data_IF_407367815899
#
_entry.id   IF_407367815899
#
_cell.length_a   1.000
_cell.length_b   1.000
_cell.length_c   1.000
_cell.angle_alpha   90.00
_cell.angle_beta   90.00
_cell.angle_gamma   90.00
#
_symmetry.space_group_name_H-M   'P 1'
#
loop_
_entity.id
_entity.type
_entity.pdbx_description
1 polymer ?
#
# COMPACT_ATOMS: atom_id res chain seq x y z
N UNK A 1 7.73 40.20 -52.31
CA UNK A 1 6.14 40.03 -52.00
C UNK A 1 5.55 41.32 -51.38
N UNK A 2 5.24 42.16 -51.55
CA UNK A 2 3.47 41.37 -51.89
C UNK A 2 2.70 41.61 -51.15
N UNK A 3 2.00 42.94 -50.48
CA UNK A 3 0.83 43.44 -50.70
C UNK A 3 -0.01 42.49 -49.73
N UNK A 4 -1.05 44.00 -48.93
CA UNK A 4 -2.21 43.92 -48.32
C UNK A 4 -2.49 43.82 -46.93
N UNK A 5 -2.99 45.29 -47.11
CA UNK A 5 -4.74 45.42 -45.95
C UNK A 5 -4.59 47.02 -45.54
N UNK A 6 -4.50 47.87 -45.96
CA UNK A 6 -5.75 49.06 -46.72
C UNK A 6 -6.16 49.25 -44.90
N UNK A 7 -6.25 50.64 -44.08
CA UNK A 7 -6.99 51.68 -44.81
C UNK A 7 -8.62 51.55 -43.91
N UNK A 8 -8.81 52.68 -42.51
CA UNK A 8 -9.61 53.87 -42.85
C UNK A 8 -9.52 54.63 -41.77
N UNK A 9 -9.25 56.18 -42.43
CA UNK A 9 -9.39 57.30 -41.49
C UNK A 9 -10.35 57.75 -42.18
N UNK A 10 -11.43 57.76 -40.79
CA UNK A 10 -12.59 58.46 -41.57
C UNK A 10 -12.43 60.06 -40.28
N UNK A 11 -12.92 60.82 -41.61
CA UNK A 11 -12.65 62.61 -41.50
C UNK A 11 -14.28 63.00 -40.61
N UNK A 12 -14.64 63.27 -39.07
CA UNK A 12 -15.68 64.06 -39.26
C UNK A 12 -15.25 65.46 -39.23
N UNK A 13 -15.71 65.75 -40.68
CA UNK A 13 -15.99 67.00 -40.99
C UNK A 13 -17.05 67.36 -42.34
N UNK A 14 -18.30 67.03 -41.40
CA UNK A 14 -19.58 67.77 -42.16
C UNK A 14 -20.60 68.79 -41.30
N UNK A 15 -19.81 69.62 -41.16
CA UNK A 15 -20.56 70.74 -40.92
C UNK A 15 -20.42 71.84 -41.77
N UNK A 16 -20.58 71.83 -43.47
CA UNK A 16 -20.31 73.20 -44.07
C UNK A 16 -21.74 72.78 -45.25
N UNK A 17 -22.11 74.45 -45.32
CA UNK A 17 -22.95 74.70 -46.24
C UNK A 17 -24.51 74.05 -46.09
N UNK A 18 -25.32 74.80 -45.29
CA UNK A 18 -26.25 75.27 -45.46
C UNK A 18 -26.83 76.56 -44.40
N UNK A 19 -27.31 78.01 -44.81
CA UNK A 19 -27.64 78.61 -43.86
C UNK A 19 -28.99 78.26 -42.75
N UNK A 20 -29.82 78.94 -41.85
CA UNK A 20 -30.54 78.32 -41.05
C UNK A 20 -30.82 77.27 -40.48
N UNK A 21 -30.35 77.44 -39.39
CA UNK A 21 -30.95 76.35 -38.22
C UNK A 21 -30.94 77.01 -36.77
N UNK A 22 -32.22 77.95 -37.02
CA UNK A 22 -32.44 78.51 -35.64
C UNK A 22 -32.78 77.54 -34.66
N UNK A 23 -32.32 78.28 -33.67
CA UNK A 23 -32.50 77.77 -32.01
C UNK A 23 -33.89 77.49 -32.27
N UNK A 24 -34.64 76.49 -32.19
CA UNK A 24 -36.07 75.46 -31.38
C UNK A 24 -36.03 74.31 -32.18
N UNK A 25 -36.56 73.21 -31.50
CA UNK A 25 -36.96 72.41 -31.88
C UNK A 25 -36.28 71.34 -32.12
N UNK A 26 -35.14 70.72 -31.04
CA UNK A 26 -35.05 69.21 -30.59
C UNK A 26 -35.11 68.64 -29.49
N UNK A 27 -36.41 68.56 -29.03
CA UNK A 27 -36.46 68.19 -27.91
C UNK A 27 -36.91 66.44 -28.37
N UNK A 28 -35.85 65.81 -28.30
CA UNK A 28 -35.83 64.69 -28.31
C UNK A 28 -35.18 63.53 -27.26
N UNK A 29 -36.00 63.60 -26.27
CA UNK A 29 -35.63 62.61 -25.51
C UNK A 29 -34.36 62.05 -25.31
N UNK A 30 -33.42 62.88 -25.00
CA UNK A 30 -32.50 61.70 -24.13
C UNK A 30 -32.69 61.00 -22.54
N UNK A 31 -33.80 60.32 -22.75
CA UNK A 31 -33.59 59.53 -21.30
C UNK A 31 -32.54 58.98 -20.91
N UNK A 32 -31.92 59.79 -20.16
CA UNK A 32 -30.97 60.02 -19.04
C UNK A 32 -30.87 58.36 -18.15
N UNK A 33 -30.51 57.24 -19.38
CA UNK A 33 -29.90 56.56 -18.37
C UNK A 33 -28.86 57.03 -17.50
N UNK A 34 -29.72 56.79 -16.08
CA UNK A 34 -28.85 57.19 -15.24
C UNK A 34 -27.77 55.78 -15.14
N UNK A 35 -26.43 56.29 -15.05
CA UNK A 35 -25.35 55.08 -14.81
C UNK A 35 -24.85 54.90 -13.29
N UNK A 36 -26.18 54.99 -12.57
CA UNK A 36 -25.71 54.60 -11.11
C UNK A 36 -25.80 53.41 -11.45
N UNK A 37 -24.51 53.14 -10.58
CA UNK A 37 -24.35 51.53 -10.24
C UNK A 37 -23.63 50.62 -11.14
N UNK A 38 -22.77 50.70 -11.76
CA UNK A 38 -21.89 49.35 -12.39
C UNK A 38 -20.27 49.45 -11.80
N UNK A 39 -20.18 50.11 -10.78
CA UNK A 39 -19.00 49.71 -9.95
C UNK A 39 -19.66 48.84 -9.35
N UNK A 40 -19.93 47.38 -9.70
CA UNK A 40 -20.32 46.17 -9.21
C UNK A 40 -19.54 45.57 -8.18
N UNK A 41 -18.90 45.92 -7.18
CA UNK A 41 -18.67 45.83 -5.56
C UNK A 41 -19.34 44.36 -5.54
N UNK A 42 -18.57 42.98 -6.66
CA UNK A 42 -18.77 41.77 -6.84
C UNK A 42 -19.28 41.12 -4.81
N UNK A 43 -20.64 40.97 -5.00
CA UNK A 43 -21.16 40.84 -3.53
C UNK A 43 -20.07 40.00 -2.38
N UNK A 44 -19.57 41.13 -1.15
CA UNK A 44 -19.19 40.59 -0.39
C UNK A 44 -19.72 39.56 0.55
N UNK A 45 -20.53 39.11 0.50
CA UNK A 45 -21.30 38.10 0.85
C UNK A 45 -20.89 36.60 -0.15
N UNK A 46 -20.96 36.81 -1.10
CA UNK A 46 -20.41 35.64 -2.26
C UNK A 46 -19.06 35.05 -1.98
N UNK A 47 -18.28 36.04 -1.43
CA UNK A 47 -17.01 36.37 -1.09
C UNK A 47 -16.77 35.75 0.25
N UNK A 48 -17.88 35.78 0.90
CA UNK A 48 -17.89 35.22 2.32
C UNK A 48 -18.21 33.96 2.42
N UNK A 49 -19.03 33.49 1.49
CA UNK A 49 -19.54 32.12 1.02
C UNK A 49 -18.19 31.44 1.06
N UNK A 50 -17.73 31.77 -0.28
CA UNK A 50 -16.71 30.80 -0.73
C UNK A 50 -15.66 30.47 -0.19
N UNK A 51 -14.92 31.85 0.63
CA UNK A 51 -13.83 31.30 1.73
C UNK A 51 -14.24 30.47 2.58
N UNK A 52 -15.79 30.36 3.53
CA UNK A 52 -16.32 29.85 4.41
C UNK A 52 -16.32 28.20 3.65
N UNK A 53 -16.87 28.08 2.77
CA UNK A 53 -17.28 26.89 2.06
C UNK A 53 -15.44 25.76 2.20
N UNK A 54 -14.59 26.48 1.39
CA UNK A 54 -13.24 26.44 1.39
C UNK A 54 -12.76 26.14 2.22
N UNK A 55 -12.86 26.92 3.21
CA UNK A 55 -11.90 26.61 4.76
C UNK A 55 -12.73 25.52 5.10
N UNK A 56 -14.04 25.07 5.58
CA UNK A 56 -14.65 23.92 5.65
C UNK A 56 -14.47 22.62 4.87
N UNK A 57 -14.06 22.86 4.05
CA UNK A 57 -13.45 21.55 2.88
C UNK A 57 -12.20 21.30 3.51
N UNK A 58 -11.27 22.44 3.40
CA UNK A 58 -9.93 22.31 3.62
C UNK A 58 -9.26 21.07 5.10
N UNK A 59 -10.48 22.00 5.82
CA UNK A 59 -10.26 21.54 7.26
C UNK A 59 -10.88 19.51 7.20
N UNK A 60 -12.05 19.59 6.65
CA UNK A 60 -12.47 18.10 6.37
C UNK A 60 -11.46 17.84 5.76
N UNK A 61 -10.56 18.01 4.87
CA UNK A 61 -9.49 17.09 4.10
C UNK A 61 -8.41 16.38 5.18
N UNK A 62 -8.01 17.65 6.23
CA UNK A 62 -7.58 17.47 6.98
C UNK A 62 -7.28 16.73 7.89
N UNK A 63 -8.74 16.32 8.52
CA UNK A 63 -9.37 15.81 9.41
C UNK A 63 -9.25 13.98 8.76
N UNK A 64 -10.34 14.32 8.20
CA UNK A 64 -10.50 12.99 7.23
C UNK A 64 -9.45 11.89 6.00
N UNK A 65 -8.78 12.70 5.59
CA UNK A 65 -7.87 12.02 4.71
C UNK A 65 -6.36 11.37 5.04
N UNK A 66 -6.36 11.62 6.12
CA UNK A 66 -5.29 11.02 7.36
C UNK A 66 -6.10 9.66 8.04
N UNK A 67 -7.43 9.61 8.05
CA UNK A 67 -8.05 8.07 8.71
C UNK A 67 -8.09 7.52 7.53
N UNK A 68 -8.47 7.88 6.18
CA UNK A 68 -8.76 7.22 5.20
C UNK A 68 -6.80 6.11 4.63
N UNK A 69 -6.08 7.25 4.96
CA UNK A 69 -4.60 6.47 4.56
C UNK A 69 -4.10 5.77 6.17
N UNK A 70 -4.85 5.87 7.12
CA UNK A 70 -3.84 4.86 8.42
C UNK A 70 -4.07 3.78 8.33
N UNK A 71 -4.89 3.14 8.23
CA UNK A 71 -5.14 1.68 7.95
C UNK A 71 -3.84 1.12 6.61
N UNK A 72 -3.21 2.36 5.46
CA UNK A 72 -2.25 1.28 4.22
C UNK A 72 -0.71 2.14 5.29
N UNK A 73 -0.88 2.84 6.62
CA UNK A 73 0.44 3.54 6.40
C UNK A 73 0.92 2.60 7.80
N UNK A 74 0.12 1.86 8.26
CA UNK A 74 0.80 0.84 9.57
C UNK A 74 1.74 -0.38 8.41
N UNK A 75 2.73 -0.42 8.81
CA UNK A 75 3.36 -1.51 8.45
C UNK A 75 2.11 -2.53 8.21
N UNK A 76 1.61 -2.52 7.30
CA UNK A 76 0.36 -3.23 6.87
C UNK A 76 0.02 -4.71 7.35
N UNK A 77 -0.60 -5.01 8.13
CA UNK A 77 -0.66 -6.48 8.67
C UNK A 77 -1.52 -7.57 7.48
N UNK A 78 -2.07 -6.90 6.43
CA UNK A 78 -1.98 -7.51 5.59
C UNK A 78 -1.00 -7.97 4.49
N UNK A 79 0.29 -7.20 4.10
CA UNK A 79 1.45 -7.51 3.60
C UNK A 79 2.17 -7.90 4.21
N UNK A 80 2.20 -8.38 5.45
CA UNK A 80 3.34 -9.34 6.41
C UNK A 80 2.52 -10.59 6.68
N UNK A 81 1.46 -10.30 6.84
CA UNK A 81 0.52 -11.84 7.00
C UNK A 81 0.53 -12.52 5.24
N UNK A 82 0.22 -11.68 4.28
CA UNK A 82 0.65 -12.78 2.92
C UNK A 82 2.39 -12.79 2.17
N UNK A 83 2.97 -12.27 3.00
CA UNK A 83 4.57 -12.59 3.29
C UNK A 83 4.55 -14.04 4.34
N UNK A 84 4.14 -14.39 5.35
CA UNK A 84 4.34 -14.75 6.50
C UNK A 84 3.08 -16.63 5.27
N UNK A 85 1.71 -16.51 4.80
CA UNK A 85 1.48 -17.35 4.17
C UNK A 85 2.26 -17.72 3.09
N UNK A 86 2.98 -16.99 2.47
CA UNK A 86 4.10 -17.23 1.01
C UNK A 86 5.07 -17.82 1.76
N UNK A 87 5.27 -17.78 2.48
CA UNK A 87 6.54 -18.02 3.12
C UNK A 87 6.63 -19.60 4.09
N UNK A 88 5.07 -19.65 4.68
CA UNK A 88 4.95 -20.78 4.70
C UNK A 88 4.46 -21.85 4.49
N UNK A 89 3.90 -21.75 2.53
CA UNK A 89 3.81 -22.24 1.59
C UNK A 89 4.79 -22.46 0.62
N UNK A 90 5.76 -22.22 0.97
CA UNK A 90 7.44 -22.55 0.48
C UNK A 90 7.86 -23.31 1.51
N UNK A 91 8.10 -23.10 2.86
CA UNK A 91 8.10 -24.05 3.90
C UNK A 91 7.83 -25.36 3.45
N UNK A 92 6.44 -25.56 3.32
CA UNK A 92 5.78 -26.67 3.66
C UNK A 92 5.84 -27.67 2.25
N UNK A 93 6.28 -26.85 0.73
CA UNK A 93 6.09 -27.51 -0.18
C UNK A 93 7.11 -27.65 -0.65
N UNK A 94 7.79 -26.77 -0.47
CA UNK A 94 9.46 -26.86 -1.04
C UNK A 94 10.56 -27.14 -0.49
N UNK A 95 10.87 -27.19 1.05
CA UNK A 95 11.71 -26.94 2.02
C UNK A 95 10.98 -28.63 2.69
N UNK A 96 10.33 -28.47 3.49
CA UNK A 96 9.80 -29.34 4.02
C UNK A 96 9.14 -30.94 3.76
N UNK A 97 8.30 -30.45 2.81
CA UNK A 97 7.73 -31.23 1.68
C UNK A 97 8.44 -32.36 0.99
N UNK A 98 9.84 -31.74 1.00
CA UNK A 98 11.09 -32.79 -0.43
C UNK A 98 10.20 -33.16 -1.40
N UNK A 99 11.02 -33.90 -2.25
CA UNK A 99 10.48 -33.78 -3.78
C UNK A 99 9.49 -34.90 -4.15
N UNK A 100 8.69 -34.75 -2.45
CA UNK A 100 7.33 -35.08 -2.80
C UNK A 100 6.74 -34.41 -4.16
N UNK A 101 5.88 -34.59 -5.13
CA UNK A 101 5.37 -34.06 -6.32
C UNK A 101 4.02 -33.76 -5.73
N UNK A 102 3.82 -33.27 -4.51
CA UNK A 102 2.74 -32.92 -3.92
C UNK A 102 2.09 -31.50 -3.51
N UNK A 103 1.66 -31.08 -4.50
CA UNK A 103 1.10 -29.66 -5.13
C UNK A 103 0.76 -29.03 -3.65
N UNK A 104 0.29 -29.79 -2.78
CA UNK A 104 -0.83 -29.65 -1.83
C UNK A 104 -0.27 -29.96 -0.35
N UNK A 105 0.94 -30.43 -0.18
CA UNK A 105 1.83 -31.24 1.16
C UNK A 105 1.32 -31.41 2.02
N UNK A 106 0.44 -31.86 3.10
CA UNK A 106 -0.24 -32.22 3.75
C UNK A 106 1.07 -32.83 4.88
N UNK A 107 2.04 -33.31 4.17
CA UNK A 107 2.64 -34.64 4.97
C UNK A 107 4.08 -34.22 4.49
N UNK A 108 5.18 -34.07 5.71
CA UNK A 108 5.84 -33.50 6.11
C UNK A 108 6.83 -34.86 5.61
N UNK A 109 8.37 -34.58 4.89
CA UNK A 109 9.63 -35.49 4.49
C UNK A 109 10.11 -35.75 5.66
N UNK A 110 10.29 -36.77 6.77
CA UNK A 110 11.40 -36.66 7.78
C UNK A 110 12.66 -36.15 7.73
N UNK A 111 13.28 -36.45 6.71
CA UNK A 111 15.01 -36.19 6.52
C UNK A 111 14.26 -34.83 6.63
N UNK A 112 13.73 -34.15 5.56
CA UNK A 112 13.63 -32.62 5.51
C UNK A 112 13.44 -31.76 6.61
N UNK A 113 12.34 -32.09 7.34
CA UNK A 113 11.82 -31.54 8.82
C UNK A 113 13.23 -31.83 9.90
N UNK A 114 13.30 -33.05 9.88
CA UNK A 114 14.77 -33.39 10.82
C UNK A 114 15.84 -32.61 10.90
N UNK A 115 16.33 -32.29 9.47
CA UNK A 115 17.43 -31.66 9.51
C UNK A 115 17.31 -29.83 9.10
N UNK A 116 16.08 -29.45 9.04
CA UNK A 116 16.01 -28.11 9.11
C UNK A 116 15.30 -28.00 10.90
N UNK A 117 15.07 -28.43 11.52
CA UNK A 117 15.10 -28.39 13.07
C UNK A 117 15.99 -28.54 13.87
N UNK A 118 16.76 -29.74 13.10
CA UNK A 118 18.59 -29.73 14.09
C UNK A 118 19.15 -29.01 13.48
N UNK A 119 19.38 -28.26 12.35
CA UNK A 119 20.44 -27.02 11.77
C UNK A 119 20.24 -26.11 11.93
N UNK A 120 18.68 -25.17 12.23
CA UNK A 120 18.40 -24.33 11.60
C UNK A 120 18.28 -23.14 10.59
N UNK A 121 18.40 -24.23 9.65
CA UNK A 121 19.07 -23.92 8.51
C UNK A 121 18.53 -24.77 7.19
N UNK A 122 17.57 -23.99 6.05
CA UNK A 122 17.22 -24.83 4.78
C UNK A 122 17.98 -25.52 4.37
N UNK A 123 17.29 -27.15 4.39
CA UNK A 123 17.79 -28.06 3.42
C UNK A 123 17.64 -27.65 2.01
N UNK A 124 19.20 -27.86 1.73
CA UNK A 124 19.39 -28.01 0.14
C UNK A 124 18.72 -29.11 -0.56
N UNK A 125 18.95 -30.33 0.26
CA UNK A 125 18.21 -31.61 -0.13
C UNK A 125 17.89 -32.24 0.91
N UNK A 126 17.03 -33.15 0.89
CA UNK A 126 16.30 -34.32 1.91
C UNK A 126 17.34 -35.33 1.89
N UNK A 127 18.57 -35.26 1.73
CA UNK A 127 19.67 -36.35 1.59
C UNK A 127 19.15 -36.55 3.41
N UNK A 128 19.09 -37.69 3.70
CA UNK A 128 19.51 -38.61 5.34
C UNK A 128 20.95 -38.24 5.12
N UNK A 129 21.14 -37.54 6.45
CA UNK A 129 22.55 -37.26 7.01
C UNK A 129 23.40 -38.10 6.84
N UNK A 130 24.34 -38.23 5.97
CA UNK A 130 25.77 -39.19 5.65
C UNK A 130 26.29 -38.29 6.40
N UNK A 131 26.74 -38.70 7.38
CA UNK A 131 28.09 -38.66 8.23
C UNK A 131 28.99 -37.38 8.70
N UNK A 132 28.18 -35.95 7.98
CA UNK A 132 28.70 -35.12 8.05
C UNK A 132 28.47 -34.02 9.06
N UNK A 133 29.28 -34.04 9.97
CA UNK A 133 29.41 -32.90 11.02
C UNK A 133 29.12 -31.64 10.69
N UNK A 134 28.45 -31.07 9.70
CA UNK A 134 27.70 -29.80 9.76
C UNK A 134 27.59 -29.17 11.02
N UNK A 135 28.38 -27.96 11.42
CA UNK A 135 28.55 -27.11 12.67
C UNK A 135 27.58 -26.49 12.81
N UNK A 136 26.50 -27.08 14.09
CA UNK A 136 25.26 -25.77 13.92
C UNK A 136 25.65 -24.68 14.15
N UNK A 137 24.75 -23.84 13.07
CA UNK A 137 24.61 -22.68 13.05
C UNK A 137 24.10 -22.01 14.16
N UNK A 138 24.69 -20.84 14.50
CA UNK A 138 24.09 -20.45 16.27
C UNK A 138 22.88 -20.22 16.53
N UNK A 139 22.80 -21.31 17.76
CA UNK A 139 21.74 -22.13 18.09
C UNK A 139 20.08 -21.71 17.69
N UNK A 140 19.96 -20.28 17.41
CA UNK A 140 18.74 -19.57 17.56
C UNK A 140 18.38 -18.84 16.07
N UNK A 141 19.49 -18.91 15.00
CA UNK A 141 19.20 -17.36 14.02
C UNK A 141 19.03 -18.27 12.71
N UNK A 142 17.83 -18.17 12.75
CA UNK A 142 17.40 -18.31 11.29
C UNK A 142 17.82 -17.35 10.08
N UNK A 143 18.68 -17.30 9.18
CA UNK A 143 18.78 -16.45 8.09
C UNK A 143 17.63 -15.96 7.53
N UNK A 144 16.59 -14.91 7.65
CA UNK A 144 15.65 -14.98 6.82
C UNK A 144 15.19 -14.37 5.01
N UNK A 145 17.00 -14.39 4.66
CA UNK A 145 16.52 -13.94 3.76
C UNK A 145 16.78 -15.26 2.49
N UNK A 146 17.16 -16.27 3.14
CA UNK A 146 17.32 -17.42 3.28
C UNK A 146 15.39 -18.04 2.18
N UNK A 147 14.80 -17.61 3.24
CA UNK A 147 13.09 -17.61 3.07
C UNK A 147 12.92 -16.12 2.17
N UNK A 148 13.84 -15.47 1.32
CA UNK A 148 13.22 -14.62 0.49
C UNK A 148 12.52 -13.39 1.26
N UNK A 149 12.88 -13.64 3.08
CA UNK A 149 12.38 -12.13 3.31
C UNK A 149 13.47 -10.80 3.62
N UNK A 150 12.89 -9.86 3.82
CA UNK A 150 14.42 -9.04 4.15
C UNK A 150 15.15 -8.86 5.21
N UNK A 151 16.48 -8.65 5.39
CA UNK A 151 17.12 -9.08 6.61
C UNK A 151 16.77 -8.39 7.78
N UNK A 152 16.00 -7.18 7.77
CA UNK A 152 15.15 -6.74 9.00
C UNK A 152 13.81 -7.82 9.21
N UNK A 153 13.20 -8.66 8.44
CA UNK A 153 12.24 -9.54 9.06
C UNK A 153 12.51 -10.35 10.27
N UNK A 154 12.13 -10.50 11.33
CA UNK A 154 12.36 -11.59 12.22
C UNK A 154 10.98 -12.83 12.17
N UNK A 155 11.64 -13.80 12.13
CA UNK A 155 11.27 -15.23 12.13
C UNK A 155 11.18 -16.46 13.07
N UNK A 156 10.21 -16.46 12.92
CA UNK A 156 9.92 -18.03 13.99
C UNK A 156 9.15 -18.93 13.36
N UNK A 157 9.39 -20.10 12.91
CA UNK A 157 8.65 -21.17 12.67
C UNK A 157 9.23 -22.02 13.65
N UNK A 158 7.43 -22.71 14.40
CA UNK A 158 6.94 -23.45 15.65
C UNK A 158 6.50 -24.96 15.16
N UNK A 159 7.00 -26.40 15.22
CA UNK A 159 6.13 -27.47 15.17
C UNK A 159 5.86 -28.00 16.64
N UNK A 160 4.07 -28.02 16.79
CA UNK A 160 3.64 -27.71 18.10
C UNK A 160 3.10 -29.73 17.86
N UNK A 161 2.95 -30.80 18.16
CA UNK A 161 2.55 -32.05 18.37
C UNK A 161 0.81 -31.82 18.81
N UNK A 162 0.02 -31.87 18.24
CA UNK A 162 -1.72 -32.48 18.72
C UNK A 162 -1.27 -33.34 19.63
N UNK A 163 -0.95 -34.50 20.21
CA UNK A 163 -0.46 -35.57 20.70
C UNK A 163 -0.24 -35.30 21.93
N UNK A 164 0.91 -35.04 22.20
CA UNK A 164 1.74 -34.34 23.17
C UNK A 164 1.90 -32.90 23.88
N UNK A 165 1.56 -32.21 22.39
CA UNK A 165 2.15 -30.40 23.30
C UNK A 165 3.07 -30.34 23.15
N UNK A 166 4.06 -31.31 22.28
CA UNK A 166 5.73 -30.71 22.21
C UNK A 166 5.50 -29.72 21.15
N UNK A 167 6.80 -28.55 21.31
CA UNK A 167 6.75 -27.81 20.31
C UNK A 167 8.46 -27.56 19.82
N UNK A 168 8.74 -28.03 18.74
CA UNK A 168 9.79 -27.66 18.31
C UNK A 168 9.86 -26.56 17.70
N UNK A 169 10.89 -25.45 17.56
CA UNK A 169 10.78 -24.13 17.49
C UNK A 169 12.17 -23.91 16.81
N UNK A 170 12.49 -22.95 15.48
CA UNK A 170 13.38 -22.65 14.66
C UNK A 170 13.63 -21.19 14.69
N UNK A 171 14.55 -20.18 14.83
CA UNK A 171 14.13 -18.89 14.81
C UNK A 171 13.97 -17.79 16.24
N UNK A 172 14.18 -16.62 16.05
CA UNK A 172 14.02 -15.89 17.55
C UNK A 172 12.94 -15.74 18.25
N UNK A 173 12.76 -15.74 19.63
CA UNK A 173 11.34 -15.52 20.28
C UNK A 173 10.73 -14.06 20.04
N UNK A 174 9.71 -13.60 19.41
CA UNK A 174 9.22 -12.50 19.15
C UNK A 174 8.63 -12.25 20.38
N UNK A 175 9.33 -11.18 21.11
CA UNK A 175 8.80 -10.40 22.38
C UNK A 175 7.92 -9.02 21.58
N UNK A 176 7.57 -8.77 20.76
CA UNK A 176 6.54 -7.59 20.26
C UNK A 176 5.31 -8.67 19.95
N UNK A 177 4.06 -7.37 20.39
CA UNK A 177 2.72 -7.28 20.18
C UNK A 177 2.16 -7.57 18.66
N UNK A 178 3.29 -7.23 18.08
CA UNK A 178 2.64 -7.14 16.61
C UNK A 178 3.31 -8.25 15.74
N UNK A 179 2.56 -9.11 16.17
CA UNK A 179 3.26 -10.79 15.05
C UNK A 179 2.23 -11.09 14.19
N UNK A 180 2.75 -11.18 12.82
CA UNK A 180 2.02 -11.84 11.73
C UNK A 180 1.92 -12.93 12.09
N UNK A 181 0.79 -13.62 12.23
CA UNK A 181 1.15 -15.36 12.25
C UNK A 181 0.39 -16.16 11.30
N UNK A 182 0.67 -17.16 10.66
CA UNK A 182 -0.23 -18.24 10.14
C UNK A 182 0.08 -19.65 10.45
N UNK A 183 -1.06 -20.07 10.15
CA UNK A 183 -0.37 -21.58 11.19
C UNK A 183 -1.69 -22.85 10.12
N UNK A 184 -0.98 -23.94 9.86
CA UNK A 184 -1.84 -24.71 8.96
C UNK A 184 -0.95 -26.15 10.07
N UNK A 185 -2.60 -27.02 9.90
CA UNK A 185 -2.07 -28.78 10.14
C UNK A 185 -1.30 -29.61 9.30
N UNK A 186 -0.44 -30.37 9.71
CA UNK A 186 0.51 -31.03 9.01
C UNK A 186 0.81 -32.31 9.47
N UNK A 187 1.49 -33.11 8.70
CA UNK A 187 1.38 -34.50 8.83
C UNK A 187 2.86 -34.83 8.69
N UNK A 188 3.39 -35.46 10.11
CA UNK A 188 4.60 -36.26 10.11
C UNK A 188 4.84 -37.43 9.98
N UNK A 189 5.67 -38.19 9.36
CA UNK A 189 5.85 -39.87 9.46
C UNK A 189 7.20 -40.39 9.39
N UNK A 190 8.24 -39.42 10.76
CA UNK A 190 9.22 -40.05 11.00
C UNK A 190 9.48 -40.67 12.28
N UNK A 191 10.55 -40.94 12.92
CA UNK A 191 10.64 -42.01 14.27
C UNK A 191 10.95 -40.63 14.97
N UNK A 192 11.97 -39.42 14.49
CA UNK A 192 12.47 -38.68 15.42
C UNK A 192 11.33 -37.41 16.28
N UNK A 193 10.39 -36.93 15.98
CA UNK A 193 9.13 -36.22 16.15
C UNK A 193 8.25 -37.18 16.73
N UNK A 194 8.63 -38.44 16.55
CA UNK A 194 7.09 -39.38 16.06
C UNK A 194 5.95 -39.25 15.20
N UNK A 195 5.43 -40.07 14.75
CA UNK A 195 4.45 -40.14 13.77
C UNK A 195 2.99 -39.38 14.11
N UNK A 196 2.40 -38.54 13.66
CA UNK A 196 1.15 -37.84 13.93
C UNK A 196 0.84 -36.81 13.06
N UNK A 197 -0.19 -36.07 13.92
CA UNK A 197 -0.54 -34.46 13.34
C UNK A 197 0.24 -33.63 13.86
N UNK A 198 0.78 -32.67 13.39
CA UNK A 198 1.23 -31.15 14.27
C UNK A 198 0.82 -29.89 13.50
N UNK A 199 0.89 -29.27 14.16
CA UNK A 199 0.50 -27.70 14.28
C UNK A 199 1.92 -26.74 13.76
N UNK A 200 2.07 -26.82 12.27
CA UNK A 200 3.09 -25.62 12.06
C UNK A 200 2.43 -24.18 12.49
N UNK A 201 3.46 -23.29 12.69
CA UNK A 201 3.36 -21.64 12.79
C UNK A 201 3.83 -20.87 12.11
N UNK A 202 4.16 -20.33 11.12
CA UNK A 202 5.12 -19.46 10.89
C UNK A 202 4.67 -17.75 11.50
N UNK A 203 5.66 -16.90 12.58
CA UNK A 203 5.44 -15.97 13.09
C UNK A 203 7.19 -15.17 12.30
N UNK A 204 6.06 -13.66 11.71
CA UNK A 204 6.67 -12.70 11.58
C UNK A 204 6.15 -11.37 11.92
N UNK A 205 7.63 -10.97 12.22
CA UNK A 205 8.03 -9.13 12.57
C UNK A 205 8.62 -8.33 12.75
#
# INVERSE_FOLDING_TARGET
MVFIGHSFRSSTNYCKSYPFCSTKAASMISTQRDSGGKDRAQTTLDFAFGIGIFLITVAFIFIFVPNLVAPFNTPSESGEKIQAERTADYLVTDTLGGNQNNSHATTLDPACTDAFFERNELPDRCDPPDDIKIYPGSEDELDPTALGLSSSTHVRIELESLDTGTTYSVGESANSQNVQQWTRLVYYTGEEYKSGVYKLRVKLW
#
